data_IF_143077915447
#
_entry.id   IF_143077915447
#
_cell.length_a   1.000
_cell.length_b   1.000
_cell.length_c   1.000
_cell.angle_alpha   90.00
_cell.angle_beta   90.00
_cell.angle_gamma   90.00
#
_symmetry.space_group_name_H-M   'P 1'
#
loop_
_entity.id
_entity.type
_entity.pdbx_description
1 polymer ?
#
# COMPACT_ATOMS: atom_id res chain seq x y z
N UNK A 1 -30.26 7.97 -33.88
CA UNK A 1 -30.25 8.07 -31.99
C UNK A 1 -28.70 7.66 -31.34
N UNK A 2 -27.99 8.06 -30.89
CA UNK A 2 -26.94 8.18 -30.48
C UNK A 2 -26.46 7.02 -29.80
N UNK A 3 -25.17 6.27 -29.66
CA UNK A 3 -24.87 5.34 -29.65
C UNK A 3 -24.53 5.80 -27.89
N UNK A 4 -24.76 5.08 -26.82
CA UNK A 4 -25.37 5.46 -25.87
C UNK A 4 -24.99 4.16 -25.09
N UNK A 5 -24.24 3.16 -25.77
CA UNK A 5 -23.34 2.10 -24.99
C UNK A 5 -22.19 2.05 -24.89
N UNK A 6 -21.34 3.00 -25.25
CA UNK A 6 -20.08 2.78 -25.09
C UNK A 6 -19.45 3.91 -23.73
N UNK A 7 -20.19 4.33 -23.23
CA UNK A 7 -20.03 4.87 -21.84
C UNK A 7 -20.04 3.66 -20.01
N UNK A 8 -20.17 2.86 -20.79
CA UNK A 8 -20.46 1.56 -19.43
C UNK A 8 -19.12 0.98 -19.74
N UNK A 9 -17.67 1.73 -19.94
CA UNK A 9 -16.44 0.41 -19.28
C UNK A 9 -16.55 1.06 -17.95
N UNK A 10 -17.35 0.18 -17.21
CA UNK A 10 -16.90 -0.19 -15.78
C UNK A 10 -15.42 0.09 -16.31
N UNK A 11 -14.61 0.92 -15.99
CA UNK A 11 -13.29 0.79 -15.66
C UNK A 11 -12.79 0.01 -14.36
N UNK A 12 -12.40 -1.48 -14.89
CA UNK A 12 -12.42 -2.50 -14.10
C UNK A 12 -11.61 -1.69 -13.01
N UNK A 13 -12.50 -1.79 -11.85
CA UNK A 13 -11.57 -0.97 -10.28
C UNK A 13 -10.45 -1.54 -9.91
N UNK A 14 -9.35 -1.72 -10.67
CA UNK A 14 -7.86 -2.12 -9.70
C UNK A 14 -7.99 -2.06 -8.48
N UNK A 15 -8.50 -2.99 -7.87
CA UNK A 15 -8.49 -3.39 -6.43
C UNK A 15 -7.55 -2.34 -6.46
N UNK A 16 -7.22 -1.28 -5.08
CA UNK A 16 -5.85 -0.47 -4.94
C UNK A 16 -5.32 -1.41 -3.94
N UNK A 17 -3.96 -1.53 -4.87
CA UNK A 17 -2.85 -2.32 -4.15
C UNK A 17 -2.67 -2.15 -2.60
N UNK A 18 -2.66 -3.57 -1.73
CA UNK A 18 -3.40 -3.33 -0.66
C UNK A 18 -2.29 -2.25 0.64
N UNK A 19 -1.34 -2.03 -0.12
CA UNK A 19 -0.24 -1.10 0.74
C UNK A 19 -0.35 -0.03 0.16
N UNK A 20 -0.95 0.63 -0.95
CA UNK A 20 -1.59 1.91 -1.35
C UNK A 20 -2.42 2.32 0.06
N UNK A 21 -3.46 1.62 0.83
CA UNK A 21 -3.88 1.62 1.55
C UNK A 21 -3.62 2.63 2.76
N UNK A 22 -2.23 2.62 2.68
CA UNK A 22 -1.25 2.94 4.16
C UNK A 22 -0.59 4.70 3.48
N UNK A 23 -1.24 4.90 2.66
CA UNK A 23 -1.03 5.89 1.87
C UNK A 23 -2.01 6.93 1.52
N UNK A 24 -1.46 7.99 2.19
CA UNK A 24 -2.28 9.65 1.36
C UNK A 24 -2.16 9.72 0.04
N UNK A 25 -1.03 9.69 -0.16
CA UNK A 25 -0.29 9.35 -1.72
C UNK A 25 1.17 9.21 -2.06
N UNK A 26 1.32 8.22 -3.25
CA UNK A 26 2.23 7.56 -2.90
C UNK A 26 2.92 8.69 -4.12
N UNK A 27 2.99 9.53 -4.42
CA UNK A 27 3.40 10.54 -5.31
C UNK A 27 3.34 9.93 -6.71
N UNK A 28 4.71 9.73 -7.46
CA UNK A 28 4.97 8.92 -9.00
C UNK A 28 5.93 7.50 -8.59
N UNK A 29 5.40 6.67 -7.30
CA UNK A 29 6.04 5.51 -6.96
C UNK A 29 5.30 5.01 -7.10
N UNK A 30 4.92 3.62 -7.83
CA UNK A 30 4.42 2.41 -7.85
C UNK A 30 4.24 1.67 -6.89
N UNK A 31 3.07 0.92 -6.47
CA UNK A 31 2.93 0.46 -4.89
C UNK A 31 4.21 -0.99 -4.63
N UNK A 32 4.58 -1.41 -5.66
CA UNK A 32 5.85 -2.58 -5.80
C UNK A 32 7.01 -1.93 -5.47
N UNK A 33 7.49 -0.55 -5.79
CA UNK A 33 8.31 0.06 -5.27
C UNK A 33 8.86 0.87 -3.79
N UNK A 34 7.73 0.91 -3.68
CA UNK A 34 7.36 1.05 -2.68
C UNK A 34 7.13 0.33 -1.06
N UNK A 35 6.83 -0.98 -1.41
CA UNK A 35 7.01 -2.22 -0.93
C UNK A 35 8.57 -2.71 -0.54
N UNK A 36 9.20 -2.34 -2.17
CA UNK A 36 10.38 -2.58 -2.05
C UNK A 36 11.37 -2.19 -0.90
N UNK A 37 11.38 -0.49 -1.21
CA UNK A 37 11.77 0.53 -0.28
C UNK A 37 11.31 0.17 1.45
N UNK A 38 10.37 -0.17 1.73
CA UNK A 38 9.65 -0.85 3.07
C UNK A 38 10.40 -2.34 3.37
N UNK A 39 10.44 -2.87 2.78
CA UNK A 39 11.52 -4.34 2.59
C UNK A 39 12.97 -4.24 2.71
N UNK A 40 13.45 -3.47 2.25
CA UNK A 40 14.69 -2.99 2.04
C UNK A 40 15.47 -2.11 3.74
N UNK A 41 14.41 -1.22 4.08
CA UNK A 41 14.43 -0.52 5.37
C UNK A 41 14.68 -1.80 6.42
N UNK A 42 13.48 -2.78 6.35
CA UNK A 42 13.42 -4.03 7.67
C UNK A 42 14.54 -5.05 7.18
N UNK A 43 14.68 -5.32 6.21
CA UNK A 43 16.77 -5.94 5.82
C UNK A 43 17.57 -5.15 6.22
N UNK A 44 17.47 -3.71 6.41
CA UNK A 44 18.59 -2.67 6.80
C UNK A 44 18.16 -3.18 8.30
N UNK A 45 17.52 -3.37 9.53
CA UNK A 45 17.61 -3.36 11.02
C UNK A 45 16.63 -1.89 10.86
N UNK A 46 16.58 -1.30 10.05
CA UNK A 46 15.56 0.00 10.51
C UNK A 46 14.34 0.04 10.90
N UNK A 47 14.02 -1.02 11.66
CA UNK A 47 12.56 -2.00 12.07
C UNK A 47 11.90 -0.40 13.05
N UNK A 48 13.16 -0.02 13.64
CA UNK A 48 12.71 1.15 14.72
C UNK A 48 12.27 2.58 14.20
N UNK A 49 12.92 2.54 13.33
CA UNK A 49 12.93 3.67 12.54
C UNK A 49 11.36 4.53 12.34
N UNK A 50 11.31 5.52 12.94
CA UNK A 50 9.32 6.17 12.61
C UNK A 50 9.47 6.15 11.06
N UNK A 51 8.16 5.51 11.13
CA UNK A 51 7.67 4.99 9.85
C UNK A 51 7.33 6.94 9.01
N UNK A 52 7.37 7.98 9.54
CA UNK A 52 7.23 9.57 8.60
C UNK A 52 8.25 9.69 8.64
N UNK A 53 9.82 9.36 9.24
CA UNK A 53 11.25 9.79 8.90
C UNK A 53 11.65 9.01 7.63
N UNK A 54 10.91 7.46 7.76
CA UNK A 54 10.82 6.74 6.38
C UNK A 54 10.83 7.13 5.19
N UNK A 55 9.58 7.21 5.56
CA UNK A 55 9.03 7.61 3.80
C UNK A 55 9.26 9.04 3.31
N UNK A 56 9.53 10.27 4.26
CA UNK A 56 10.42 10.96 3.99
C UNK A 56 11.84 10.62 2.96
N UNK A 57 12.58 9.92 3.76
CA UNK A 57 13.92 9.58 3.44
C UNK A 57 13.91 8.88 1.92
N UNK A 58 12.94 7.74 2.02
CA UNK A 58 13.12 6.44 0.76
C UNK A 58 11.83 6.80 -0.39
N UNK A 59 10.87 7.28 -0.14
CA UNK A 59 10.14 7.83 -1.07
C UNK A 59 9.63 9.36 -0.95
N UNK A 60 10.34 10.28 -1.54
CA UNK A 60 10.39 11.43 -1.27
C UNK A 60 9.15 12.22 -2.18
N UNK A 61 7.95 12.85 -1.40
CA UNK A 61 6.94 13.19 -2.07
C UNK A 61 5.57 12.44 -1.81
N UNK A 62 5.97 11.16 -1.26
CA UNK A 62 4.93 10.12 -0.55
C UNK A 62 4.76 10.74 1.01
N UNK A 63 3.04 10.11 0.90
CA UNK A 63 2.62 10.52 2.06
C UNK A 63 1.67 9.59 2.62
N UNK A 64 2.52 8.81 4.07
CA UNK A 64 1.50 8.19 4.63
C UNK A 64 0.03 8.73 5.34
N UNK A 65 -0.41 7.86 5.55
CA UNK A 65 -2.07 8.60 6.53
C UNK A 65 -1.20 8.21 8.01
N UNK A 66 -2.04 9.38 8.41
CA UNK A 66 -1.59 9.76 10.09
C UNK A 66 -1.91 8.52 11.31
N UNK A 67 -2.46 7.57 10.89
CA UNK A 67 -2.57 6.52 11.70
C UNK A 67 -0.89 5.15 11.39
N UNK A 68 -0.47 5.54 10.25
CA UNK A 68 0.81 4.78 9.86
C UNK A 68 2.15 5.64 10.48
N UNK A 69 1.67 6.90 9.67
CA UNK A 69 2.83 7.66 10.51
C UNK A 69 3.72 8.05 11.18
N UNK A 70 2.60 8.00 12.65
CA UNK A 70 3.02 8.14 14.02
C UNK A 70 3.82 7.09 14.56
N UNK A 71 3.44 5.55 13.60
CA UNK A 71 3.79 4.15 13.95
C UNK A 71 5.44 4.00 13.71
N UNK A 72 6.46 2.68 13.52
CA UNK A 72 7.67 2.62 12.88
C UNK A 72 7.36 2.00 11.86
N UNK A 73 8.58 2.11 11.47
CA UNK A 73 9.03 0.79 9.78
C UNK A 73 8.28 -0.58 10.39
N UNK A 74 8.76 -0.69 11.15
CA UNK A 74 8.05 -2.58 11.45
C UNK A 74 6.91 -2.61 11.72
N UNK A 75 6.11 -1.65 12.25
CA UNK A 75 4.68 -1.63 12.18
C UNK A 75 3.93 -1.60 10.98
N UNK A 76 4.42 -0.44 10.40
CA UNK A 76 3.83 -0.43 8.86
C UNK A 76 4.25 -1.86 7.97
N UNK A 77 4.76 -2.27 8.20
CA UNK A 77 5.45 -3.67 7.43
C UNK A 77 4.41 -4.62 8.23
N UNK A 78 3.96 -4.59 9.38
CA UNK A 78 3.61 -5.73 9.99
C UNK A 78 1.62 -5.59 9.70
N UNK A 79 1.32 -4.15 9.61
CA UNK A 79 0.12 -3.67 9.06
C UNK A 79 -0.33 -4.33 7.52
N UNK A 80 0.99 -4.19 6.82
CA UNK A 80 0.68 -4.69 5.36
C UNK A 80 0.63 -6.22 5.27
N UNK A 81 1.49 -6.88 5.91
CA UNK A 81 1.73 -8.37 5.91
C UNK A 81 0.57 -8.48 6.29
N UNK A 82 -0.50 -8.73 7.28
CA UNK A 82 -1.46 -8.89 7.96
C UNK A 82 -2.55 -8.67 7.03
N UNK A 83 -2.50 -7.67 6.68
CA UNK A 83 -3.53 -7.32 5.48
C UNK A 83 -3.62 -7.99 4.40
N UNK A 84 -2.62 -8.82 4.09
CA UNK A 84 -2.11 -9.04 2.80
C UNK A 84 -2.39 -10.85 3.20
N UNK A 85 -2.23 -11.50 4.28
CA UNK A 85 -2.48 -12.86 4.76
C UNK A 85 -3.86 -12.46 4.96
N UNK A 86 -4.82 -11.94 5.47
CA UNK A 86 -6.28 -11.77 5.75
C UNK A 86 -6.82 -12.00 4.43
N UNK A 87 -6.34 -11.03 3.15
CA UNK A 87 -6.86 -11.09 2.15
C UNK A 87 -6.57 -12.38 1.18
N UNK A 88 -5.57 -13.07 1.42
CA UNK A 88 -5.24 -14.54 1.34
C UNK A 88 -6.41 -15.07 1.65
N UNK A 89 -6.47 -15.05 3.07
CA UNK A 89 -7.70 -16.12 3.92
C UNK A 89 -9.20 -15.93 3.25
N UNK A 90 -9.19 -15.04 3.34
CA UNK A 90 -10.90 -14.54 2.75
C UNK A 90 -11.09 -15.05 1.14
N UNK A 91 -9.77 -15.06 0.51
CA UNK A 91 -9.74 -15.18 -1.23
C UNK A 91 -10.07 -17.51 -1.07
N UNK A 92 -9.46 -17.91 -0.15
CA UNK A 92 -10.01 -19.12 0.17
C UNK A 92 -11.19 -19.51 0.64
N UNK A 93 -11.60 -18.55 1.64
CA UNK A 93 -13.40 -19.09 2.25
C UNK A 93 -14.09 -18.91 1.29
N UNK A 94 -14.09 -17.87 0.15
CA UNK A 94 -14.45 -17.53 -1.31
C UNK A 94 -14.84 -18.91 -2.53
N UNK A 95 -13.60 -19.73 -2.10
CA UNK A 95 -13.68 -20.71 -2.99
C UNK A 95 -13.69 -22.17 -3.02
N UNK A 96 -14.03 -22.15 -1.82
CA UNK A 96 -14.65 -23.29 -1.23
C UNK A 96 -16.35 -23.28 -0.68
#
# INVERSE_FOLDING_TARGET
MSNKLAALRVAESKKPHPFEGCFTTLADYSPERAIGALSDAVRADKREMNAYDWVHESLPGAELKPAFAFGTVGELYRSYSRAQEYSRFKGTLRAA
#
